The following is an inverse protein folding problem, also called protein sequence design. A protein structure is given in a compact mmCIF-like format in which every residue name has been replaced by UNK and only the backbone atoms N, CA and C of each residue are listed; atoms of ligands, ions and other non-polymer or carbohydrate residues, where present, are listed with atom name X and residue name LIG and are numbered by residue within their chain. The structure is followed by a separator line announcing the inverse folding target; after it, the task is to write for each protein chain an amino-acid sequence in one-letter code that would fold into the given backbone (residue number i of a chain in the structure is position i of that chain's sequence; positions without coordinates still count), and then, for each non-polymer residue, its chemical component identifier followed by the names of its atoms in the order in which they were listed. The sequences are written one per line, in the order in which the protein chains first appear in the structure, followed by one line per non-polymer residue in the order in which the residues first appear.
data_IF_399251086349
#
_entry.id   IF_399251086349
#
_cell.length_a   1.000
_cell.length_b   1.000
_cell.length_c   1.000
_cell.angle_alpha   90.00
_cell.angle_beta   90.00
_cell.angle_gamma   90.00
#
_symmetry.space_group_name_H-M   'P 1'
#
loop_
_entity.id
_entity.type
_entity.pdbx_description
1 polymer ?
#
# COMPACT_ATOMS: atom_id res chain seq x y z
N UNK A 1 15.84 -9.16 -8.23
CA UNK A 1 14.46 -8.35 -8.33
C UNK A 1 14.56 -7.18 -7.59
N UNK A 2 13.55 -6.47 -8.26
CA UNK A 2 13.28 -5.33 -7.76
C UNK A 2 11.78 -5.64 -6.90
N UNK A 3 11.91 -4.78 -5.54
CA UNK A 3 10.41 -5.04 -4.82
C UNK A 3 10.17 -3.60 -3.73
N UNK A 4 8.92 -3.44 -4.15
CA UNK A 4 8.20 -2.41 -3.45
C UNK A 4 8.38 -2.49 -1.72
N UNK A 5 9.18 -1.52 -1.89
CA UNK A 5 9.94 -0.99 0.14
C UNK A 5 8.80 -0.95 1.06
N UNK A 6 7.69 -0.06 0.46
CA UNK A 6 6.16 0.33 1.09
C UNK A 6 5.40 -1.03 1.15
N UNK A 7 5.19 -1.61 0.87
CA UNK A 7 4.79 -3.23 0.35
C UNK A 7 5.63 -3.94 2.10
N UNK A 8 6.75 -4.11 1.43
CA UNK A 8 7.62 -4.52 2.32
C UNK A 8 7.49 -4.68 3.74
N UNK A 9 7.48 -2.88 4.09
CA UNK A 9 7.33 -2.90 4.93
C UNK A 9 5.91 -2.79 5.90
N UNK A 10 4.54 -2.76 5.20
CA UNK A 10 3.89 -3.00 5.33
C UNK A 10 3.25 -4.83 5.68
N UNK A 11 4.02 -5.54 5.14
CA UNK A 11 3.95 -6.71 5.65
C UNK A 11 4.61 -7.21 7.14
N UNK A 12 5.80 -6.34 6.93
CA UNK A 12 6.83 -6.68 8.27
C UNK A 12 5.81 -5.94 9.62
N UNK A 13 5.23 -4.96 9.11
CA UNK A 13 4.20 -4.17 10.31
C UNK A 13 2.75 -5.23 10.63
N UNK A 14 2.18 -6.06 9.98
CA UNK A 14 1.32 -7.05 9.65
C UNK A 14 2.11 -7.88 10.19
N UNK A 15 3.15 -8.40 10.13
CA UNK A 15 3.45 -9.63 10.30
C UNK A 15 4.05 -10.58 9.21
N UNK A 16 2.99 -10.71 8.28
CA UNK A 16 2.96 -11.25 7.20
C UNK A 16 2.03 -11.30 6.43
N UNK A 17 2.51 -11.53 4.85
CA UNK A 17 1.75 -11.37 3.64
C UNK A 17 -0.19 -11.43 3.87
N UNK A 18 -0.22 -12.80 4.49
CA UNK A 18 -1.71 -13.44 4.49
C UNK A 18 -2.07 -12.26 5.64
N UNK A 19 -1.44 -11.88 6.67
CA UNK A 19 -2.57 -11.31 7.86
C UNK A 19 -2.66 -9.31 7.32
N UNK A 20 -1.47 -8.91 6.49
CA UNK A 20 -1.53 -7.89 5.48
C UNK A 20 -2.34 -8.03 4.17
N UNK A 21 -3.07 -9.55 3.88
CA UNK A 21 -3.76 -9.47 3.18
C UNK A 21 -5.19 -9.60 4.16
N UNK A 22 -5.43 -10.56 4.66
CA UNK A 22 -6.56 -9.95 5.99
C UNK A 22 -7.35 -8.66 6.26
N UNK A 23 -6.40 -7.62 6.70
CA UNK A 23 -6.69 -6.78 7.05
C UNK A 23 -6.96 -5.77 5.82
N UNK A 24 -6.69 -6.02 4.80
CA UNK A 24 -6.78 -5.32 3.27
C UNK A 24 -8.38 -5.72 2.78
N UNK A 25 -8.55 -6.72 3.24
CA UNK A 25 -9.84 -7.53 2.69
C UNK A 25 -9.56 -8.15 1.24
N UNK A 26 -8.08 -8.12 1.16
CA UNK A 26 -7.88 -8.90 -0.59
C UNK A 26 -6.85 -10.32 -0.40
N UNK A 27 -6.87 -11.46 -1.21
CA UNK A 27 -5.95 -12.38 -1.70
C UNK A 27 -4.46 -12.25 -1.19
N UNK A 28 -3.98 -13.13 -0.61
CA UNK A 28 -2.38 -13.02 -0.35
C UNK A 28 -2.03 -12.91 -1.61
N UNK A 29 -2.17 -13.47 -2.62
CA UNK A 29 -1.53 -13.52 -3.94
C UNK A 29 -1.11 -12.29 -4.61
N UNK A 30 -2.77 -10.85 -4.25
CA UNK A 30 -2.59 -9.90 -4.66
C UNK A 30 -1.15 -8.98 -3.84
N UNK A 31 -0.93 -9.49 -2.34
CA UNK A 31 -0.08 -8.53 -1.75
C UNK A 31 1.57 -8.78 -2.17
N UNK A 32 1.43 -10.02 -2.93
CA UNK A 32 3.27 -10.57 -3.51
C UNK A 32 3.04 -9.80 -5.05
N UNK A 33 1.74 -9.72 -5.81
CA UNK A 33 2.13 -8.91 -6.82
C UNK A 33 2.45 -7.58 -6.76
N UNK A 34 1.88 -6.91 -5.08
CA UNK A 34 2.09 -5.84 -5.19
C UNK A 34 3.40 -5.35 -4.55
N UNK A 35 3.97 -5.99 -3.96
CA UNK A 35 5.46 -6.70 -3.11
C UNK A 35 6.45 -6.15 -4.64
N UNK A 36 6.19 -7.31 -5.85
CA UNK A 36 6.93 -7.96 -6.65
C UNK A 36 6.88 -6.30 -7.87
N UNK A 37 6.18 -5.64 -7.63
CA UNK A 37 5.97 -4.84 -8.39
C UNK A 37 5.32 -5.00 -9.99
N UNK A 38 4.08 -6.19 -9.98
CA UNK A 38 3.36 -7.01 -11.02
C UNK A 38 2.17 -6.36 -10.48
N UNK A 39 1.77 -5.97 -10.08
CA UNK A 39 0.67 -4.79 -10.14
C UNK A 39 0.71 -3.16 -9.04
N UNK A 40 0.29 -2.24 -9.20
CA UNK A 40 0.02 -1.38 -7.87
C UNK A 40 -1.02 -2.13 -7.46
N UNK A 41 -0.66 -0.77 -6.06
CA UNK A 41 -1.71 -0.88 -5.01
C UNK A 41 -3.36 -0.29 -5.52
N UNK A 42 -4.39 -1.18 -5.75
CA UNK A 42 -5.56 -0.39 -6.52
C UNK A 42 -6.07 0.75 -5.72
N UNK A 43 -6.25 2.08 -5.82
CA UNK A 43 -6.74 3.55 -5.47
C UNK A 43 -7.69 3.04 -4.66
N UNK A 44 -8.64 1.78 -4.67
CA UNK A 44 -9.88 1.86 -4.23
C UNK A 44 -9.15 1.09 -2.09
N UNK A 45 -7.89 0.24 -2.56
CA UNK A 45 -7.53 -0.57 -1.59
C UNK A 45 -6.14 0.16 -0.79
N UNK A 46 -6.09 1.64 -1.20
CA UNK A 46 -4.83 2.80 -0.72
C UNK A 46 -4.80 3.00 0.69
N UNK A 47 -6.66 2.97 1.16
CA UNK A 47 -6.91 3.83 2.62
C UNK A 47 -7.08 2.86 3.22
N UNK A 48 -7.51 1.38 2.64
CA UNK A 48 -7.54 0.05 3.83
C UNK A 48 -5.79 -0.78 3.88
N UNK A 49 -5.04 -0.39 3.04
CA UNK A 49 -3.76 -0.61 3.31
C UNK A 49 -2.99 0.13 4.10
N UNK A 50 -3.44 1.45 4.46
CA UNK A 50 -3.01 2.61 5.26
C UNK A 50 -3.26 2.24 6.84
N UNK A 51 -5.05 1.83 6.43
CA UNK A 51 -5.54 1.18 7.90
C UNK A 51 -4.85 0.13 8.92
N UNK A 52 -4.27 -0.30 7.34
CA UNK A 52 -3.64 -2.46 7.88
C UNK A 52 -2.49 -2.03 9.07
N UNK A 53 -1.64 -0.57 8.23
CA UNK A 53 -0.12 -0.41 8.91
C UNK A 53 -0.44 0.93 10.09
N UNK A 54 -1.75 0.83 10.50
CA UNK A 54 -1.93 2.12 11.57
C UNK A 54 -1.80 3.34 11.22
N UNK A 55 -1.58 3.73 10.17
CA UNK A 55 -1.16 5.03 9.11
C UNK A 55 0.12 5.80 9.28
N UNK A 56 1.36 4.61 8.79
CA UNK A 56 2.38 4.73 9.37
C UNK A 56 3.02 5.30 7.59
N UNK A 57 2.09 5.21 6.46
CA UNK A 57 2.19 5.43 5.46
C UNK A 57 0.97 6.78 4.76
N UNK A 58 1.15 7.78 4.06
CA UNK A 58 0.34 8.26 3.51
C UNK A 58 -0.10 7.87 2.01
N UNK A 59 -1.30 8.35 1.69
CA UNK A 59 -1.85 7.58 0.21
C UNK A 59 -0.76 7.92 -0.92
N UNK A 60 0.07 9.46 -0.84
CA UNK A 60 0.49 10.02 -2.13
C UNK A 60 2.15 9.51 -2.24
N UNK A 61 2.30 8.65 -1.10
CA UNK A 61 3.21 7.87 -1.00
C UNK A 61 3.20 6.28 -1.69
N UNK A 62 2.33 5.71 -1.54
CA UNK A 62 2.17 4.46 -2.00
C UNK A 62 1.77 4.79 -3.77
N UNK A 63 0.46 5.75 -4.19
CA UNK A 63 0.57 6.13 -5.60
C UNK A 63 1.14 7.66 -5.81
N UNK A 64 2.36 7.79 -5.71
CA UNK A 64 2.54 9.23 -6.33
C UNK A 64 2.14 9.56 -7.97
N UNK A 65 1.81 8.31 -8.97
CA UNK A 65 0.98 8.31 -9.79
C UNK A 65 -0.40 8.88 -9.94
N UNK A 66 -0.98 9.03 -8.42
CA UNK A 66 -2.00 10.06 -8.92
C UNK A 66 -2.49 11.23 -7.67
N UNK A 67 -1.62 11.83 -8.08
CA UNK A 67 -1.97 13.50 -7.40
C UNK A 67 -2.98 14.01 -7.37
N UNK A 68 -3.89 14.06 -8.35
CA UNK A 68 -5.64 14.03 -8.09
C UNK A 68 -6.09 13.47 -7.48
N UNK A 69 -5.48 12.25 -6.79
CA UNK A 69 -6.22 11.41 -5.80
C UNK A 69 -6.30 11.52 -4.16
N UNK A 70 -4.36 11.51 -4.63
CA UNK A 70 -3.96 11.57 -3.17
C UNK A 70 -2.84 12.45 -3.22
N UNK A 71 -3.35 14.08 -2.92
CA UNK A 71 -2.76 15.09 -3.36
C UNK A 71 -1.27 15.24 -2.17
N UNK A 72 -0.39 15.58 -2.49
CA UNK A 72 0.96 16.08 -2.05
C UNK A 72 0.94 16.69 -0.43
N UNK A 73 0.92 16.49 0.88
CA UNK A 73 0.45 18.11 1.72
C UNK A 73 0.66 19.34 1.15
N UNK A 74 1.65 19.86 0.42
CA UNK A 74 2.61 20.69 0.26
C UNK A 74 1.44 21.43 -0.94
N UNK A 75 0.42 20.33 -1.76
CA UNK A 75 -0.16 20.82 -2.72
C UNK A 75 -1.82 21.52 -2.58
N UNK A 76 -1.96 20.98 -0.87
CA UNK A 76 -3.01 21.05 -0.50
C UNK A 76 -3.41 22.79 0.34
N UNK A 77 -1.96 23.74 -0.07
CA UNK A 77 -2.12 24.28 1.15
C UNK A 77 -2.72 25.93 -0.12
#
# INVERSE_FOLDING_TARGET
MSINLYVQRAISIAGSQKKLADKVSVAQPTIWCWLHLKKKVSPKNVNAFIRAVDGEFKAYQIRPDLPDLFPHPDEAA
#
